data_IF_329936347302
#
_entry.id   IF_329936347302
#
_cell.length_a   1.000
_cell.length_b   1.000
_cell.length_c   1.000
_cell.angle_alpha   90.00
_cell.angle_beta   90.00
_cell.angle_gamma   90.00
#
_symmetry.space_group_name_H-M   'P 1'
#
loop_
_entity.id
_entity.type
_entity.pdbx_description
1 polymer ?
#
# COMPACT_ATOMS: atom_id res chain seq x y z
N UNK A 1 -24.37 15.43 22.09
CA UNK A 1 -23.24 16.14 21.98
C UNK A 1 -22.99 14.90 21.08
N UNK A 2 -21.98 16.13 20.63
CA UNK A 2 -21.02 14.89 19.52
C UNK A 2 -19.41 14.54 20.13
N UNK A 3 -19.46 13.72 19.72
CA UNK A 3 -18.44 13.15 20.86
C UNK A 3 -17.01 13.50 20.21
N UNK A 4 -16.16 14.09 20.93
CA UNK A 4 -15.00 14.81 20.31
C UNK A 4 -13.72 13.65 19.87
N UNK A 5 -13.51 12.70 20.41
CA UNK A 5 -12.70 11.33 20.06
C UNK A 5 -13.15 10.95 18.70
N UNK A 6 -14.53 10.69 18.69
CA UNK A 6 -14.65 10.52 16.83
C UNK A 6 -14.97 11.73 16.11
N UNK A 7 -14.72 12.36 16.25
CA UNK A 7 -14.48 13.69 15.34
C UNK A 7 -12.23 13.77 15.62
N UNK A 8 -11.79 13.70 16.21
CA UNK A 8 -10.55 13.57 16.10
C UNK A 8 -9.63 11.94 15.17
N UNK A 9 -10.68 11.23 15.41
CA UNK A 9 -10.60 9.70 14.58
C UNK A 9 -10.72 10.16 13.14
N UNK A 10 -11.51 10.74 13.08
CA UNK A 10 -12.16 10.79 11.39
C UNK A 10 -11.27 11.89 10.65
N UNK A 11 -10.75 12.51 11.62
CA UNK A 11 -9.63 13.63 11.39
C UNK A 11 -7.89 12.86 10.94
N UNK A 12 -7.82 11.62 11.14
CA UNK A 12 -6.68 10.79 11.07
C UNK A 12 -6.32 10.41 10.53
N UNK A 13 -4.93 9.84 9.80
CA UNK A 13 -4.99 8.46 8.83
C UNK A 13 -5.60 7.05 9.30
N UNK A 14 -5.91 7.02 10.52
CA UNK A 14 -6.29 5.64 11.35
C UNK A 14 -7.45 4.99 10.81
N UNK A 15 -8.47 5.94 10.18
CA UNK A 15 -9.60 4.96 9.76
C UNK A 15 -9.03 4.40 8.11
N UNK A 16 -8.21 5.21 7.62
CA UNK A 16 -8.03 5.10 5.73
C UNK A 16 -6.94 3.40 5.84
N UNK A 17 -5.58 3.83 6.89
CA UNK A 17 -5.36 2.98 7.20
C UNK A 17 -6.07 1.65 8.33
N UNK A 18 -7.06 1.49 8.93
CA UNK A 18 -7.57 0.36 9.57
C UNK A 18 -8.41 -0.19 7.68
N UNK A 19 -8.81 1.02 6.91
CA UNK A 19 -9.04 0.55 5.86
C UNK A 19 -8.29 -0.56 5.29
N UNK A 20 -7.34 -0.16 4.98
CA UNK A 20 -6.26 -0.50 3.97
C UNK A 20 -5.98 -2.05 4.56
N UNK A 21 -5.58 -2.16 5.95
CA UNK A 21 -5.17 -3.30 6.81
C UNK A 21 -6.61 -4.41 6.68
N UNK A 22 -7.79 -3.85 6.44
CA UNK A 22 -8.65 -4.84 6.76
C UNK A 22 -8.71 -5.45 4.87
N UNK A 23 -8.60 -4.52 3.81
CA UNK A 23 -8.46 -5.23 2.83
C UNK A 23 -7.76 -6.58 2.07
N UNK A 24 -6.36 -5.84 2.62
CA UNK A 24 -5.09 -6.94 2.94
C UNK A 24 -5.32 -8.06 3.14
N UNK A 25 -5.88 -7.67 4.57
CA UNK A 25 -6.27 -9.27 5.35
C UNK A 25 -7.24 -10.52 4.47
N UNK A 26 -8.41 -9.67 4.36
CA UNK A 26 -9.43 -9.87 3.15
C UNK A 26 -8.94 -10.72 2.16
N UNK A 27 -7.98 -10.39 1.27
CA UNK A 27 -7.00 -10.75 0.08
C UNK A 27 -5.75 -11.82 0.55
N UNK A 28 -6.24 -13.40 0.64
CA UNK A 28 -5.28 -13.99 0.87
C UNK A 28 -3.74 -13.74 -0.30
N UNK A 29 -3.78 -13.17 -0.90
CA UNK A 29 -2.59 -13.03 -1.96
C UNK A 29 -1.75 -12.02 -1.46
N UNK A 30 -2.47 -10.55 -1.30
CA UNK A 30 -1.86 -9.67 -0.47
C UNK A 30 -1.34 -9.65 0.97
N UNK A 31 -1.82 -10.29 1.58
CA UNK A 31 -2.12 -11.00 2.97
C UNK A 31 -0.90 -11.78 3.28
N UNK A 32 -0.35 -12.73 2.26
CA UNK A 32 1.12 -13.62 2.06
C UNK A 32 1.91 -12.65 1.70
N UNK A 33 2.14 -11.56 0.87
CA UNK A 33 3.23 -11.05 0.15
C UNK A 33 3.42 -9.66 1.05
N UNK A 34 2.71 -8.91 1.89
CA UNK A 34 2.69 -7.44 2.55
C UNK A 34 3.21 -7.98 3.83
N UNK A 35 4.39 -7.62 4.56
CA UNK A 35 4.57 -7.64 5.53
C UNK A 35 4.07 -6.40 6.80
N UNK A 36 4.37 -4.93 6.69
CA UNK A 36 3.89 -4.00 7.14
C UNK A 36 3.32 -2.65 6.16
N UNK A 37 1.94 -2.19 7.06
CA UNK A 37 1.69 -1.16 6.64
C UNK A 37 1.96 -0.22 7.79
N UNK A 38 2.54 1.32 7.14
CA UNK A 38 2.55 2.51 8.01
C UNK A 38 2.57 3.74 7.50
N UNK A 39 2.59 5.00 8.18
CA UNK A 39 2.38 6.12 7.96
C UNK A 39 3.36 6.51 8.00
N UNK A 40 4.11 6.72 6.63
CA UNK A 40 5.36 8.16 6.41
C UNK A 40 5.32 9.01 6.63
N UNK A 41 6.16 9.98 6.55
CA UNK A 41 6.87 11.29 7.30
C UNK A 41 5.74 12.46 6.79
N UNK A 42 4.99 12.12 5.61
CA UNK A 42 3.78 12.83 4.55
C UNK A 42 2.42 12.44 5.08
N UNK A 43 2.33 11.66 5.99
CA UNK A 43 0.81 11.15 5.98
C UNK A 43 0.35 10.22 5.54
N UNK A 44 0.94 9.47 4.62
CA UNK A 44 0.66 8.74 3.44
C UNK A 44 0.89 7.63 3.35
N UNK A 45 -0.34 6.59 2.98
CA UNK A 45 0.13 4.83 3.35
C UNK A 45 1.26 4.59 2.27
N UNK A 46 2.32 3.82 2.98
CA UNK A 46 3.05 2.91 2.60
C UNK A 46 2.99 1.26 3.06
N UNK A 47 3.38 0.27 2.62
CA UNK A 47 3.67 -0.93 2.72
C UNK A 47 4.93 -1.80 2.21
N UNK A 48 5.03 -2.59 3.27
CA UNK A 48 6.31 -3.38 2.82
C UNK A 48 6.27 -4.88 2.19
N UNK A 49 6.83 -5.25 1.49
CA UNK A 49 6.21 -6.71 0.75
C UNK A 49 7.46 -7.51 2.54
N UNK A 50 6.64 -8.85 2.32
CA UNK A 50 7.20 -9.89 2.92
C UNK A 50 8.52 -10.02 2.44
N UNK A 51 9.17 -9.96 1.21
CA UNK A 51 10.23 -11.02 0.33
C UNK A 51 10.94 -9.06 -0.14
N UNK A 52 11.94 -8.65 -0.13
CA UNK A 52 12.61 -8.11 -0.73
C UNK A 52 12.91 -6.30 -0.19
N UNK A 53 14.00 -5.91 -0.30
CA UNK A 53 14.17 -4.23 -0.14
C UNK A 53 13.90 -3.45 -0.73
N UNK A 54 11.91 -3.27 -0.36
CA UNK A 54 12.15 -2.09 -1.50
C UNK A 54 10.07 -1.26 -0.38
N UNK A 55 10.02 -0.50 -1.35
CA UNK A 55 8.17 0.02 -0.12
C UNK A 55 8.09 0.30 -1.59
N UNK A 56 6.15 -0.05 -0.79
CA UNK A 56 4.89 0.55 -1.89
C UNK A 56 4.69 1.67 -1.36
N UNK A 57 4.17 2.50 -2.48
CA UNK A 57 3.41 3.95 -2.28
C UNK A 57 2.38 3.94 -2.40
N UNK A 58 1.14 3.82 -1.16
CA UNK A 58 0.18 3.81 -2.06
C UNK A 58 -0.49 5.27 -2.36
N UNK A 59 -0.30 6.25 -1.51
CA UNK A 59 -0.88 7.46 -0.66
C UNK A 59 -1.95 7.83 -0.06
N UNK A 60 -2.70 8.12 -0.65
CA UNK A 60 -3.80 8.03 0.58
C UNK A 60 -4.55 6.86 0.15
N UNK A 61 -6.09 7.00 0.83
CA UNK A 61 -7.04 6.26 0.52
C UNK A 61 -8.01 6.01 -0.83
N UNK A 62 -7.56 6.85 -1.31
CA UNK A 62 -8.56 7.47 -2.68
C UNK A 62 -7.98 5.85 -4.08
N UNK A 63 -9.08 5.89 -4.63
CA UNK A 63 -9.16 4.24 -5.08
C UNK A 63 -8.47 3.30 -4.61
N UNK A 64 -8.12 3.04 -3.61
CA UNK A 64 -7.45 2.10 -2.44
C UNK A 64 -7.66 0.81 -3.31
N UNK A 65 -8.76 -0.06 -4.06
CA UNK A 65 -9.28 -0.90 -4.46
C UNK A 65 -8.47 -1.30 -5.77
N UNK A 66 -8.30 -0.34 -6.84
CA UNK A 66 -7.91 -0.18 -8.02
C UNK A 66 -6.20 -0.18 -7.76
N UNK A 67 -5.78 0.30 -6.82
CA UNK A 67 -4.42 0.47 -6.21
C UNK A 67 -3.92 -0.82 -5.85
N UNK A 68 -4.66 -1.94 -5.15
CA UNK A 68 -4.28 -2.83 -4.99
C UNK A 68 -4.47 -4.21 -6.27
N UNK A 69 -5.42 -3.52 -6.72
CA UNK A 69 -5.61 -5.07 -7.57
C UNK A 69 -4.19 -4.56 -8.90
N UNK A 70 -3.66 -3.57 -9.20
CA UNK A 70 -2.84 -3.00 -9.80
C UNK A 70 -1.25 -3.68 -9.51
N UNK A 71 -1.19 -3.59 -7.85
CA UNK A 71 -0.50 -4.24 -7.30
C UNK A 71 -0.14 -5.38 -6.85
N UNK A 72 -1.60 -6.58 -6.93
CA UNK A 72 -1.55 -7.73 -7.32
C UNK A 72 -0.93 -8.20 -8.81
N UNK A 73 -1.26 -7.37 -9.76
CA UNK A 73 -1.36 -7.39 -11.43
C UNK A 73 0.21 -7.72 -11.73
N UNK A 74 1.02 -6.74 -10.84
CA UNK A 74 2.35 -6.21 -11.03
C UNK A 74 3.22 -7.20 -10.50
N UNK A 75 2.62 -7.98 -9.00
CA UNK A 75 3.46 -8.90 -8.57
C UNK A 75 3.22 -9.94 -8.99
N UNK A 76 2.64 -10.23 -10.10
CA UNK A 76 2.22 -11.31 -10.88
C UNK A 76 2.84 -11.32 -12.10
N UNK A 77 3.00 -10.14 -12.57
CA UNK A 77 3.98 -9.78 -13.85
C UNK A 77 5.74 -9.58 -12.97
N UNK A 78 6.12 -9.63 -12.27
CA UNK A 78 7.74 -9.10 -11.21
C UNK A 78 7.85 -10.87 -11.33
N UNK A 79 7.28 -11.34 -10.82
CA UNK A 79 7.38 -12.92 -10.43
C UNK A 79 7.63 -14.10 -11.40
N UNK A 80 6.87 -14.25 -12.79
CA UNK A 80 7.29 -14.12 -13.70
C UNK A 80 8.68 -13.89 -14.65
N UNK A 81 8.59 -12.68 -14.21
CA UNK A 81 9.75 -11.89 -15.64
C UNK A 81 10.88 -11.42 -15.07
N UNK A 82 11.37 -11.58 -13.18
CA UNK A 82 12.11 -10.16 -13.05
C UNK A 82 12.76 -11.00 -11.87
N UNK A 83 14.02 -10.10 -11.02
CA UNK A 83 14.60 -10.52 -9.44
C UNK A 83 13.97 -8.67 -9.06
N UNK A 84 13.30 -9.07 -7.98
CA UNK A 84 13.15 -8.02 -7.57
C UNK A 84 14.77 -6.92 -6.53
N UNK A 85 15.55 -7.74 -6.84
CA UNK A 85 16.45 -7.03 -6.71
C UNK A 85 17.05 -5.47 -7.22
N UNK A 86 16.35 -5.44 -8.69
CA UNK A 86 16.13 -3.96 -9.22
C UNK A 86 15.58 -2.68 -8.38
N UNK A 87 14.52 -3.08 -7.72
CA UNK A 87 13.61 -1.84 -7.29
C UNK A 87 13.96 -1.45 -6.06
N UNK A 88 14.07 -0.11 -5.71
CA UNK A 88 14.25 0.56 -4.73
C UNK A 88 12.80 0.87 -3.86
N UNK A 89 12.04 1.63 -4.84
CA UNK A 89 10.30 1.72 -4.47
C UNK A 89 9.54 1.79 -5.58
N UNK A 90 8.54 1.36 -5.50
CA UNK A 90 6.98 1.02 -6.50
C UNK A 90 6.02 1.73 -6.15
N UNK A 91 5.67 3.26 -6.85
CA UNK A 91 4.86 4.23 -6.53
C UNK A 91 3.30 3.68 -7.06
N UNK A 92 2.10 3.37 -6.66
CA UNK A 92 0.88 3.28 -6.94
C UNK A 92 -0.30 4.11 -6.87
N UNK A 93 0.55 5.41 -6.37
CA UNK A 93 -0.05 6.75 -6.24
C UNK A 93 -0.85 6.78 -7.36
N UNK A 94 -0.44 7.00 -8.81
CA UNK A 94 -0.84 6.80 -9.91
C UNK A 94 -1.70 6.30 -10.45
N UNK A 95 -3.19 6.34 -10.63
CA UNK A 95 -4.49 5.28 -10.82
C UNK A 95 -4.29 3.97 -12.39
N UNK A 96 -3.05 4.80 -13.31
CA UNK A 96 -3.13 4.33 -14.46
C UNK A 96 -1.31 4.08 -15.07
N UNK A 97 -0.75 4.16 -13.90
CA UNK A 97 1.44 4.10 -14.15
C UNK A 97 1.57 3.81 -12.59
N UNK A 98 2.29 2.45 -12.76
CA UNK A 98 3.43 1.96 -11.66
C UNK A 98 4.44 2.57 -12.15
N UNK A 99 5.06 3.73 -11.02
CA UNK A 99 6.22 4.16 -11.52
C UNK A 99 7.11 3.39 -10.65
N UNK A 100 8.35 2.73 -11.03
CA UNK A 100 9.57 2.05 -10.36
C UNK A 100 10.65 3.11 -10.38
N UNK A 101 11.38 3.16 -8.96
CA UNK A 101 12.59 3.95 -8.96
C UNK A 101 13.70 2.71 -8.92
N UNK A 102 14.62 2.75 -9.73
CA UNK A 102 15.51 1.65 -9.75
C UNK A 102 17.17 1.71 -8.73
N UNK A 103 17.66 0.62 -7.81
CA UNK A 103 18.90 1.02 -7.54
C UNK A 103 19.65 1.66 -8.37
#
# INVERSE_FOLDING_TARGET
GKNIYAKIYRNTSLPGLYLLAKKIEANDFLKANISQLFVNSKGNFDMAPELGRFIFHLGDSTDMNIKLENLEAFYKKVLVHGSWSKYRSINLQYTNQIVCTKK
#
